data_IF_407683577038
#
_entry.id   IF_407683577038
#
_cell.length_a   1.000
_cell.length_b   1.000
_cell.length_c   1.000
_cell.angle_alpha   90.00
_cell.angle_beta   90.00
_cell.angle_gamma   90.00
#
_symmetry.space_group_name_H-M   'P 1'
#
loop_
_entity.id
_entity.type
_entity.pdbx_description
1 polymer ?
#
# COMPACT_ATOMS: atom_id res chain seq x y z
N UNK A 1 -13.85 -19.05 -0.24
CA UNK A 1 -14.29 -17.73 -1.16
C UNK A 1 -13.73 -16.83 -1.07
N UNK A 2 -14.02 -16.08 0.55
CA UNK A 2 -13.38 -14.69 1.23
C UNK A 2 -12.04 -14.72 0.77
N UNK A 3 -11.24 -16.20 1.46
CA UNK A 3 -9.75 -16.54 1.35
C UNK A 3 -9.31 -16.01 0.12
N UNK A 4 -9.81 -16.54 -0.97
CA UNK A 4 -9.15 -16.16 -2.34
C UNK A 4 -8.48 -14.49 -2.57
N UNK A 5 -8.95 -13.37 -2.21
CA UNK A 5 -8.56 -12.14 -2.18
C UNK A 5 -6.81 -12.56 -1.18
N UNK A 6 -6.65 -12.97 -0.20
CA UNK A 6 -5.66 -13.00 0.08
C UNK A 6 -4.47 -14.29 -0.02
N UNK A 7 -4.68 -15.07 -0.77
CA UNK A 7 -3.87 -16.71 -0.84
C UNK A 7 -3.05 -16.37 -1.92
N UNK A 8 -2.68 -15.15 -2.46
CA UNK A 8 -1.76 -14.46 -3.08
C UNK A 8 -1.49 -15.02 -4.73
N UNK A 9 -2.83 -15.42 -5.18
CA UNK A 9 -2.90 -16.20 -6.75
C UNK A 9 -3.96 -15.32 -6.77
N UNK A 10 -3.13 -14.18 -7.81
CA UNK A 10 -4.35 -13.71 -9.31
C UNK A 10 -5.46 -13.89 -9.80
N UNK A 11 -5.11 -15.37 -10.10
CA UNK A 11 -6.11 -16.53 -11.08
C UNK A 11 -7.37 -16.44 -9.84
N UNK A 12 -7.36 -16.59 -8.78
CA UNK A 12 -8.70 -16.71 -7.84
C UNK A 12 -9.02 -15.59 -7.23
N UNK A 13 -10.72 -15.04 -6.92
CA UNK A 13 -10.63 -14.23 -7.06
C UNK A 13 -12.11 -14.55 -5.84
N UNK A 14 -11.93 -13.28 -4.47
CA UNK A 14 -13.25 -13.45 -3.72
C UNK A 14 -14.35 -12.87 -4.70
N UNK A 15 -15.52 -13.09 -4.50
CA UNK A 15 -16.59 -12.59 -5.32
C UNK A 15 -17.60 -13.00 -4.31
N UNK A 16 -18.54 -11.93 -4.37
CA UNK A 16 -20.19 -11.31 -3.63
C UNK A 16 -21.08 -11.75 -5.31
N UNK A 17 -22.57 -11.96 -4.57
CA UNK A 17 -23.51 -11.58 -5.83
C UNK A 17 -23.58 -10.52 -5.50
N UNK A 18 -24.61 -9.90 -6.60
CA UNK A 18 -25.13 -8.67 -6.73
C UNK A 18 -26.13 -8.03 -5.34
N UNK A 19 -25.68 -7.15 -4.49
CA UNK A 19 -26.02 -7.07 -3.65
C UNK A 19 -25.82 -5.16 -2.66
N UNK A 20 -26.41 -5.04 -1.91
CA UNK A 20 -26.45 -3.70 -1.67
C UNK A 20 -25.04 -3.33 -0.51
N UNK A 21 -24.25 -2.74 -0.89
CA UNK A 21 -22.86 -2.53 -0.19
C UNK A 21 -21.91 -3.68 -0.24
N UNK A 22 -21.64 -4.32 -1.21
CA UNK A 22 -20.94 -5.73 -0.81
C UNK A 22 -19.72 -5.23 0.04
N UNK A 23 -19.08 -6.23 0.67
CA UNK A 23 -18.18 -5.91 1.61
C UNK A 23 -17.25 -7.05 1.91
N UNK A 24 -15.80 -6.95 2.32
CA UNK A 24 -14.98 -8.11 2.56
C UNK A 24 -13.96 -7.61 3.34
N UNK A 25 -13.21 -8.11 4.59
CA UNK A 25 -12.16 -7.92 5.62
C UNK A 25 -11.33 -9.09 5.98
N UNK A 26 -10.51 -8.49 6.38
CA UNK A 26 -9.31 -9.59 6.49
C UNK A 26 -8.75 -9.30 7.84
N UNK A 27 -8.26 -10.40 8.78
CA UNK A 27 -7.75 -10.25 10.40
C UNK A 27 -6.05 -10.19 9.52
N UNK A 28 -5.39 -9.21 10.32
CA UNK A 28 -3.36 -9.53 10.47
C UNK A 28 -3.37 -10.28 10.97
N UNK A 29 -4.15 -10.82 12.15
CA UNK A 29 -3.42 -11.63 13.25
C UNK A 29 -2.83 -10.64 14.12
N UNK A 30 -2.59 -9.45 13.91
CA UNK A 30 -1.74 -8.43 14.91
C UNK A 30 -1.82 -7.33 15.00
N UNK A 31 -1.70 -6.12 15.29
CA UNK A 31 -2.01 -4.62 14.85
C UNK A 31 -1.13 -4.04 14.53
N UNK A 32 -1.05 -3.81 13.35
CA UNK A 32 0.29 -2.91 12.19
C UNK A 32 -0.19 -1.49 11.69
N UNK A 33 0.95 -1.07 11.52
CA UNK A 33 0.81 0.42 11.20
C UNK A 33 0.67 0.26 9.38
N UNK A 34 -0.33 -0.13 9.33
CA UNK A 34 -0.78 0.25 7.36
C UNK A 34 -0.76 1.37 7.02
N UNK A 35 0.00 1.09 5.84
CA UNK A 35 0.92 1.93 4.97
C UNK A 35 0.18 2.17 3.73
N UNK A 36 -0.52 1.15 3.57
CA UNK A 36 -0.46 1.35 1.61
C UNK A 36 -1.41 0.14 1.66
N UNK A 37 -2.51 0.11 0.92
CA UNK A 37 -3.18 -1.06 0.73
C UNK A 37 -3.43 -0.95 -0.63
N UNK A 38 -3.00 -2.58 -1.39
CA UNK A 38 -3.03 -2.62 -2.73
C UNK A 38 -4.00 -3.69 -3.23
N UNK A 39 -5.14 -3.48 -3.71
CA UNK A 39 -6.37 -4.30 -4.39
C UNK A 39 -5.97 -4.47 -5.87
N UNK A 40 -5.91 -5.70 -6.05
CA UNK A 40 -6.33 -6.42 -7.34
C UNK A 40 -7.76 -6.62 -7.60
N UNK A 41 -8.82 -6.26 -8.20
CA UNK A 41 -10.12 -6.16 -8.77
C UNK A 41 -10.00 -7.02 -9.68
N UNK A 42 -11.43 -8.15 -9.80
CA UNK A 42 -11.45 -8.66 -10.82
C UNK A 42 -11.89 -7.87 -12.12
N UNK A 43 -11.96 -8.49 -13.43
CA UNK A 43 -12.66 -7.93 -14.44
C UNK A 43 -13.71 -7.51 -14.10
N UNK A 44 -14.60 -6.45 -14.71
CA UNK A 44 -16.11 -5.78 -14.87
C UNK A 44 -15.57 -4.74 -16.10
N UNK A 45 -17.11 -4.85 -16.76
CA UNK A 45 -17.22 -3.84 -18.07
C UNK A 45 -16.86 -2.45 -18.14
N UNK A 46 -16.27 -1.88 -18.94
CA UNK A 46 -15.12 -0.71 -18.09
C UNK A 46 -16.39 0.18 -18.04
N UNK A 47 -17.48 0.32 -18.42
CA UNK A 47 -18.66 1.04 -17.98
C UNK A 47 -18.77 1.71 -16.69
N UNK A 48 -18.68 0.84 -15.91
CA UNK A 48 -19.07 0.92 -14.37
C UNK A 48 -18.27 1.68 -13.38
N UNK A 49 -18.33 3.19 -13.20
CA UNK A 49 -17.56 3.71 -12.04
C UNK A 49 -17.99 2.95 -10.59
N UNK A 50 -17.03 2.35 -9.81
CA UNK A 50 -16.99 2.04 -8.40
C UNK A 50 -16.27 3.11 -7.48
N UNK A 51 -17.10 3.03 -6.17
CA UNK A 51 -16.58 3.77 -5.37
C UNK A 51 -16.41 2.41 -3.83
N UNK A 52 -14.97 2.84 -3.50
CA UNK A 52 -14.75 1.77 -3.07
C UNK A 52 -13.96 2.43 -1.49
N UNK A 53 -14.86 2.12 -0.54
CA UNK A 53 -13.80 2.14 0.69
C UNK A 53 -13.32 1.53 1.46
N UNK A 54 -11.51 1.95 1.84
CA UNK A 54 -10.98 1.00 2.67
C UNK A 54 -10.35 1.11 3.77
N UNK A 55 -10.87 0.52 5.07
CA UNK A 55 -10.24 0.68 6.67
C UNK A 55 -10.01 0.07 7.09
N UNK A 56 -9.14 0.66 8.14
CA UNK A 56 -8.21 -0.04 9.13
C UNK A 56 -8.42 0.37 10.26
N UNK A 57 -8.49 -0.77 11.35
CA UNK A 57 -8.89 -0.66 12.80
C UNK A 57 -8.88 -1.65 13.37
N UNK A 58 -9.28 -1.49 14.83
CA UNK A 58 -9.76 -3.22 15.73
C UNK A 58 -10.90 -3.36 16.04
N UNK A 59 -11.87 -2.93 15.12
CA UNK A 59 -13.66 -3.52 14.71
C UNK A 59 -13.43 -4.22 13.87
N UNK A 60 -14.27 -5.65 13.91
CA UNK A 60 -14.13 -6.41 12.84
C UNK A 60 -15.61 -5.84 11.54
N UNK A 61 -15.49 -6.69 10.25
CA UNK A 61 -16.52 -6.03 9.58
C UNK A 61 -15.95 -4.65 8.70
N UNK A 62 -17.33 -4.04 8.31
CA UNK A 62 -17.29 -2.88 7.81
C UNK A 62 -17.32 -1.70 9.25
N UNK A 63 -17.54 -2.22 10.51
CA UNK A 63 -17.71 -0.89 11.41
C UNK A 63 -16.74 0.60 11.24
N UNK A 64 -18.21 1.28 10.92
CA UNK A 64 -17.76 3.02 10.93
C UNK A 64 -16.19 3.36 11.79
N UNK A 65 -16.27 2.47 12.99
CA UNK A 65 -15.06 3.58 14.13
C UNK A 65 -14.14 2.79 13.42
N UNK A 66 -13.84 1.91 12.77
CA UNK A 66 -12.74 2.00 11.80
C UNK A 66 -11.81 3.01 10.78
N UNK A 67 -10.82 3.63 10.57
CA UNK A 67 -10.66 5.06 10.24
C UNK A 67 -10.18 4.61 8.85
N UNK A 68 -10.87 5.72 7.99
CA UNK A 68 -10.78 5.63 6.44
C UNK A 68 -9.51 5.71 5.84
N UNK A 69 -8.59 4.30 5.52
CA UNK A 69 -7.39 4.47 4.91
C UNK A 69 -7.47 5.51 3.72
N UNK A 70 -8.63 4.80 2.66
CA UNK A 70 -8.44 5.62 1.35
C UNK A 70 -9.91 5.21 0.88
N UNK A 71 -10.28 6.18 -0.38
CA UNK A 71 -11.44 6.31 -1.17
C UNK A 71 -11.04 5.91 -2.38
N UNK A 72 -11.65 5.06 -2.75
CA UNK A 72 -10.90 4.25 -4.24
C UNK A 72 -12.17 5.09 -5.50
N UNK A 73 -12.19 5.74 -6.27
CA UNK A 73 -12.85 5.91 -7.33
C UNK A 73 -12.54 5.71 -9.09
N UNK A 74 -12.83 4.56 -9.41
CA UNK A 74 -12.57 4.37 -10.70
C UNK A 74 -13.59 3.16 -11.37
N UNK A 75 -12.77 2.40 -12.10
CA UNK A 75 -13.28 0.89 -12.81
C UNK A 75 -12.32 -0.14 -12.72
N UNK A 76 -13.40 -1.19 -12.34
CA UNK A 76 -12.26 -2.31 -11.82
C UNK A 76 -11.92 -2.79 -13.06
N UNK A 77 -10.49 -2.65 -13.27
CA UNK A 77 -9.60 -3.13 -14.40
C UNK A 77 -9.13 -4.64 -13.67
N UNK A 78 -8.41 -5.11 -14.64
CA UNK A 78 -7.44 -6.69 -14.48
C UNK A 78 -6.46 -5.77 -14.04
N UNK A 79 -5.92 -4.76 -12.97
CA UNK A 79 -4.77 -4.07 -12.72
C UNK A 79 -4.70 -3.53 -11.36
N UNK A 80 -3.63 -3.68 -10.57
CA UNK A 80 -3.88 -3.55 -9.23
C UNK A 80 -3.50 -2.31 -9.00
N UNK A 81 -4.41 -1.58 -8.01
CA UNK A 81 -4.37 -0.05 -7.37
C UNK A 81 -3.43 -0.23 -6.33
N UNK A 82 -3.01 1.31 -6.06
CA UNK A 82 -2.00 0.94 -4.73
C UNK A 82 -2.82 2.01 -3.90
N UNK A 83 -3.54 2.32 -2.66
CA UNK A 83 -4.19 3.16 -2.03
C UNK A 83 -3.21 3.49 -0.85
N UNK A 84 -2.62 4.39 -1.20
CA UNK A 84 -1.68 4.99 0.07
C UNK A 84 -2.86 5.81 1.13
N UNK A 85 -2.35 5.10 2.44
CA UNK A 85 -3.38 5.96 3.73
C UNK A 85 -2.72 7.44 3.65
N UNK A 86 -3.69 7.90 4.24
CA UNK A 86 -3.33 9.93 4.74
C UNK A 86 -2.03 10.03 5.65
N UNK A 87 -2.16 8.79 6.79
CA UNK A 87 -0.78 8.44 7.38
C UNK A 87 -1.04 7.14 7.85
N UNK A 88 0.02 6.65 8.68
CA UNK A 88 0.27 5.15 9.44
C UNK A 88 -1.30 5.08 10.09
N UNK A 89 -1.88 4.35 10.00
CA UNK A 89 -3.24 4.04 10.80
C UNK A 89 -2.62 1.94 10.89
N UNK A 90 -3.07 2.12 12.59
CA UNK A 90 -3.03 1.37 13.19
C UNK A 90 -3.92 0.24 12.96
N UNK A 91 -3.88 -0.89 12.88
CA UNK A 91 -4.99 -1.84 12.99
C UNK A 91 -4.91 -3.29 13.16
N UNK A 92 -5.38 -3.86 13.44
CA UNK A 92 -5.51 -5.57 13.01
C UNK A 92 -6.30 -5.97 11.87
N UNK A 93 -7.57 -4.99 12.07
CA UNK A 93 -8.18 -5.19 10.21
C UNK A 93 -8.48 -4.22 9.68
N UNK A 94 -8.62 -5.14 7.98
CA UNK A 94 -8.29 -4.43 6.82
C UNK A 94 -9.91 -4.82 6.13
N UNK A 95 -10.56 -3.74 6.12
CA UNK A 95 -12.27 -4.00 5.25
C UNK A 95 -12.31 -2.77 3.66
N UNK A 96 -13.01 -3.59 3.12
CA UNK A 96 -13.23 -2.68 1.63
C UNK A 96 -14.45 -3.16 1.62
N UNK A 97 -15.60 -1.78 1.05
CA UNK A 97 -16.94 -2.37 0.92
C UNK A 97 -16.87 -1.06 -0.07
N UNK A 98 -17.64 -1.71 -1.20
CA UNK A 98 -18.65 -0.80 -2.27
C UNK A 98 -19.78 -0.34 -1.96
N UNK A 99 -19.57 0.98 -2.56
CA UNK A 99 -20.81 2.18 -2.79
C UNK A 99 -22.05 1.26 -3.32
N UNK A 100 -23.31 0.97 -2.75
CA UNK A 100 -24.32 1.10 -3.58
C UNK A 100 -24.58 -0.49 -3.93
N UNK A 101 -25.26 -0.62 -5.28
CA UNK A 101 -25.96 -1.67 -5.79
C UNK A 101 -24.97 -2.60 -6.32
N UNK A 102 -24.06 -3.64 -5.88
CA UNK A 102 -23.08 -4.04 -7.02
C UNK A 102 -22.52 -5.32 -6.61
N UNK A 103 -21.68 -6.21 -7.43
CA UNK A 103 -21.10 -7.60 -6.86
C UNK A 103 -19.50 -7.14 -6.75
N UNK A 104 -19.18 -7.72 -5.76
CA UNK A 104 -17.39 -7.28 -5.37
C UNK A 104 -16.86 -8.33 -6.16
N UNK A 105 -15.75 -8.17 -6.35
CA UNK A 105 -14.42 -9.01 -7.07
C UNK A 105 -13.06 -8.38 -6.74
N UNK A 106 -12.26 -9.30 -5.66
CA UNK A 106 -10.99 -8.89 -5.07
C UNK A 106 -9.99 -10.49 -5.28
N UNK A 107 -9.43 -10.08 -6.36
CA UNK A 107 -8.11 -11.33 -6.45
C UNK A 107 -7.14 -11.12 -5.70
N UNK A 108 -6.43 -9.87 -5.45
CA UNK A 108 -5.47 -9.73 -4.47
C UNK A 108 -5.71 -8.58 -3.70
N UNK A 109 -5.66 -8.70 -2.34
CA UNK A 109 -5.58 -7.47 -1.17
C UNK A 109 -3.66 -7.59 -0.40
N UNK A 110 -3.21 -7.22 -0.69
CA UNK A 110 -1.83 -6.71 0.14
C UNK A 110 -1.83 -5.57 0.63
N UNK A 111 -1.53 -5.87 2.16
CA UNK A 111 -1.18 -4.69 3.28
C UNK A 111 0.48 -4.42 3.47
N UNK A 112 0.79 -3.14 3.59
CA UNK A 112 1.96 -2.99 3.46
C UNK A 112 1.69 -2.13 4.66
N UNK A 113 2.62 -2.12 5.89
CA UNK A 113 3.54 -1.27 6.54
C UNK A 113 4.77 -0.70 6.17
N UNK A 114 5.37 0.63 7.01
CA UNK A 114 6.39 1.23 6.75
C UNK A 114 7.98 0.17 6.80
N UNK A 115 7.56 -1.09 7.66
CA UNK A 115 8.36 -2.11 7.81
C UNK A 115 8.51 -2.92 6.72
N UNK A 116 7.57 -3.25 5.45
CA UNK A 116 7.53 -3.82 4.74
C UNK A 116 7.17 -3.34 2.91
N UNK A 117 7.34 -2.01 2.75
CA UNK A 117 7.72 -1.06 1.52
C UNK A 117 9.57 -1.74 1.06
N UNK A 118 9.20 -2.19 0.39
CA UNK A 118 10.65 -2.49 -0.42
C UNK A 118 11.38 -1.48 -0.42
N UNK A 119 11.32 -0.26 0.59
CA UNK A 119 12.88 0.59 0.55
C UNK A 119 14.19 -0.25 0.89
N UNK A 120 14.32 -0.08 -0.26
CA UNK A 120 16.06 -0.70 -0.41
C UNK A 120 16.99 -1.13 0.35
N UNK A 121 16.52 -2.09 1.57
CA UNK A 121 16.88 -3.11 2.40
C UNK A 121 18.20 -4.37 1.57
N UNK A 122 17.48 -4.53 0.33
CA UNK A 122 18.05 -5.36 -0.84
C UNK A 122 18.93 -4.80 -1.49
N UNK A 123 19.39 -3.60 -1.27
CA UNK A 123 20.38 -3.03 -2.50
C UNK A 123 21.73 -2.96 -2.23
N UNK A 124 22.84 -4.00 -2.74
CA UNK A 124 24.00 -3.84 -2.69
C UNK A 124 24.81 -2.33 -2.12
N UNK A 125 25.35 -2.10 -1.66
CA UNK A 125 26.02 -0.71 -1.56
C UNK A 125 26.05 -0.23 -2.95
N UNK A 126 26.75 -1.11 -3.66
CA UNK A 126 27.51 -0.38 -5.01
C UNK A 126 26.36 0.01 -5.40
N UNK A 127 25.21 -0.44 -5.73
CA UNK A 127 24.28 0.63 -6.60
C UNK A 127 23.61 1.55 -6.32
N UNK A 128 23.86 1.76 -5.17
CA UNK A 128 23.35 3.21 -4.48
C UNK A 128 24.26 4.67 -5.10
N UNK A 129 25.88 4.23 -5.02
CA UNK A 129 26.70 5.26 -5.46
C UNK A 129 26.26 5.86 -7.01
N UNK A 130 25.33 5.35 -7.59
CA UNK A 130 24.86 5.72 -8.89
C UNK A 130 23.67 6.41 -9.10
N UNK A 131 22.89 7.03 -8.35
CA UNK A 131 21.83 7.69 -8.15
C UNK A 131 21.58 9.30 -8.11
N UNK A 132 21.37 9.91 -8.69
CA UNK A 132 21.22 11.34 -8.75
C UNK A 132 20.61 11.34 -7.34
N UNK A 133 22.12 12.09 -6.87
CA UNK A 133 21.51 13.01 -5.63
C UNK A 133 21.86 12.08 -4.29
N UNK A 134 22.34 10.26 -4.12
CA UNK A 134 22.92 9.84 -2.82
C UNK A 134 24.45 10.30 -2.44
N UNK A 135 24.23 11.00 -1.52
CA UNK A 135 25.75 11.64 -1.11
C UNK A 135 26.08 10.14 0.15
N UNK A 136 27.21 9.20 -0.52
CA UNK A 136 27.38 8.48 0.75
C UNK A 136 28.25 8.66 2.04
N UNK A 137 27.61 8.94 3.19
CA UNK A 137 28.41 9.36 4.67
C UNK A 137 29.05 7.91 4.83
N UNK A 138 30.32 7.66 4.48
CA UNK A 138 31.26 6.92 4.87
C UNK A 138 31.53 7.28 6.79
N UNK A 139 31.16 6.05 7.48
CA UNK A 139 31.21 6.22 8.55
C UNK A 139 33.02 6.07 8.59
N UNK A 140 33.69 6.81 9.25
CA UNK A 140 34.79 6.28 8.72
C UNK A 140 35.88 5.10 9.81
N UNK A 141 37.10 4.62 9.57
CA UNK A 141 38.14 4.17 10.34
C UNK A 141 39.67 4.83 9.18
N UNK A 142 40.22 6.16 9.60
CA UNK A 142 41.44 6.63 9.74
C UNK A 142 41.74 7.15 8.33
N UNK A 143 42.52 8.08 7.84
CA UNK A 143 43.83 8.59 8.30
C UNK A 143 43.04 10.21 7.84
N UNK A 144 43.62 11.08 8.51
CA UNK A 144 44.04 12.97 8.60
C UNK A 144 45.03 12.96 7.75
N UNK A 145 44.53 14.15 6.73
CA UNK A 145 45.59 14.65 5.88
C UNK A 145 44.71 15.95 5.49
N UNK A 146 45.51 17.20 6.31
CA UNK A 146 44.84 18.39 6.26
C UNK A 146 45.30 19.11 4.83
N UNK A 147 44.81 19.93 4.54
CA UNK A 147 44.18 20.69 3.37
C UNK A 147 43.64 21.66 2.82
N UNK A 148 43.76 22.37 4.21
CA UNK A 148 42.88 23.75 3.77
C UNK A 148 43.76 24.73 2.30
N UNK A 149 42.33 24.68 1.68
CA UNK A 149 43.19 26.02 0.56
C UNK A 149 41.36 26.33 0.35
N UNK A 150 41.06 27.51 1.32
CA UNK A 150 40.14 28.38 0.92
C UNK A 150 40.77 29.22 -0.60
N UNK A 151 39.37 29.27 -1.17
CA UNK A 151 39.02 30.26 -2.10
C UNK A 151 37.82 29.36 -3.59
N UNK A 152 36.77 29.63 -3.39
CA UNK A 152 36.32 30.67 -4.52
C UNK A 152 34.68 30.54 -3.73
N UNK A 153 34.59 32.09 -3.82
CA UNK A 153 33.11 32.25 -3.58
C UNK A 153 31.81 32.16 -4.59
N UNK A 154 30.79 31.80 -4.34
CA UNK A 154 29.58 32.72 -4.78
C UNK A 154 28.35 31.91 -5.46
N UNK A 155 27.14 31.92 -4.48
CA UNK A 155 25.76 31.26 -5.47
C UNK A 155 25.51 31.95 -7.19
N UNK A 156 24.75 31.24 -7.73
CA UNK A 156 23.83 31.39 -8.14
C UNK A 156 22.94 30.67 -8.03
#
# INVERSE_FOLDING_TARGET
MAEYAVDANSSTCATTLMENSPWWYVDLEGMFPVMVVKIQFGVRDENSTIIATVRVGNRTGVSTRNMICNVFSGVMLDKAVYLPCASAVYGRYVSVELDGDSSMSLCVVSVYSEKDIPQAKSMPWHELLGLPGAIAVGAGLGVLVFGTVMCCLWKK
#
